data_IF_796848177146
#
_entry.id   IF_796848177146
#
_cell.length_a   1.000
_cell.length_b   1.000
_cell.length_c   1.000
_cell.angle_alpha   90.00
_cell.angle_beta   90.00
_cell.angle_gamma   90.00
#
_symmetry.space_group_name_H-M   'P 1'
#
loop_
_entity.id
_entity.type
_entity.pdbx_description
1 polymer ?
#
# COMPACT_ATOMS: atom_id res chain seq x y z
N UNK A 1 5.68 12.66 7.07
CA UNK A 1 4.59 12.50 7.36
C UNK A 1 3.28 12.72 6.21
N UNK A 2 3.74 11.41 5.35
CA UNK A 2 2.64 11.46 3.89
C UNK A 2 1.28 11.26 4.39
N UNK A 3 0.36 12.62 4.38
CA UNK A 3 -0.67 12.42 4.75
C UNK A 3 -1.74 12.35 3.26
N UNK A 4 -2.41 11.58 3.28
CA UNK A 4 -2.99 11.04 2.27
C UNK A 4 -4.41 12.06 1.94
N UNK A 5 -3.80 12.73 0.62
CA UNK A 5 -5.04 14.29 0.65
C UNK A 5 -6.33 14.16 0.56
N UNK A 6 -6.97 13.16 0.98
CA UNK A 6 -8.41 13.25 1.18
C UNK A 6 -9.22 12.04 1.88
N UNK A 7 -10.24 12.07 2.20
CA UNK A 7 -10.82 11.15 2.80
C UNK A 7 -11.76 10.21 1.78
N UNK A 8 -11.43 9.19 1.40
CA UNK A 8 -12.32 8.09 0.30
C UNK A 8 -13.42 7.28 1.13
N UNK A 9 -14.68 7.51 0.21
CA UNK A 9 -16.16 6.87 0.44
C UNK A 9 -16.12 5.92 -0.36
N UNK A 10 -16.09 4.51 -0.15
CA UNK A 10 -16.29 3.20 -0.89
C UNK A 10 -17.70 2.78 -0.67
N UNK A 11 -18.73 2.79 -1.94
CA UNK A 11 -19.99 2.71 -1.80
C UNK A 11 -20.28 1.34 -2.01
N UNK A 12 -21.25 0.81 -1.17
CA UNK A 12 -21.68 -1.26 -1.11
C UNK A 12 -20.11 -1.55 -0.79
N UNK A 13 -19.54 -1.48 -0.37
CA UNK A 13 -17.90 -2.06 -0.15
C UNK A 13 -18.09 -3.34 0.80
N UNK A 14 -19.43 -3.90 1.17
CA UNK A 14 -19.66 -5.08 1.79
C UNK A 14 -18.97 -5.42 3.19
N UNK A 15 -19.13 -4.44 4.03
CA UNK A 15 -17.74 -4.47 5.20
C UNK A 15 -17.97 -5.54 5.80
N UNK A 16 -18.94 -6.58 5.87
CA UNK A 16 -18.93 -7.92 6.58
C UNK A 16 -18.16 -8.81 5.96
N UNK A 17 -17.59 -8.53 4.61
CA UNK A 17 -16.92 -9.35 4.02
C UNK A 17 -15.06 -8.99 4.24
N UNK A 18 -14.74 -8.08 4.87
CA UNK A 18 -13.15 -7.10 4.77
C UNK A 18 -12.60 -7.52 6.31
N UNK A 19 -13.60 -8.67 7.16
CA UNK A 19 -12.49 -8.45 8.65
C UNK A 19 -10.69 -8.50 8.28
N UNK A 20 -10.80 -10.07 7.51
CA UNK A 20 -9.38 -10.36 7.50
C UNK A 20 -8.41 -9.18 6.39
N UNK A 21 -8.99 -8.75 5.32
CA UNK A 21 -8.08 -7.54 5.34
C UNK A 21 -7.99 -6.45 6.24
N UNK A 22 -9.33 -6.00 6.77
CA UNK A 22 -8.98 -4.91 8.02
C UNK A 22 -8.59 -5.31 8.94
N UNK A 23 -7.58 -6.85 9.23
CA UNK A 23 -7.03 -6.99 10.42
C UNK A 23 -5.64 -6.85 9.65
N UNK A 24 -5.44 -7.23 8.26
CA UNK A 24 -3.87 -7.20 8.17
C UNK A 24 -3.24 -5.34 7.66
N UNK A 25 -4.43 -4.63 6.99
CA UNK A 25 -4.17 -3.51 6.32
C UNK A 25 -3.95 -2.80 8.03
N UNK A 26 -4.56 -2.71 9.35
CA UNK A 26 -4.30 -2.47 10.45
C UNK A 26 -2.97 -2.57 10.67
N UNK A 27 -2.36 -3.55 10.58
CA UNK A 27 -1.03 -3.91 11.06
C UNK A 27 -0.13 -3.45 10.22
N UNK A 28 -0.34 -2.78 9.04
CA UNK A 28 0.73 -1.81 8.25
C UNK A 28 0.64 -0.53 8.48
N UNK A 29 -0.68 -0.19 9.53
CA UNK A 29 -1.25 0.99 9.65
C UNK A 29 -2.07 2.01 9.34
N UNK A 30 -2.90 1.24 8.08
CA UNK A 30 -4.23 1.24 7.49
C UNK A 30 -5.56 0.80 8.12
N UNK A 31 -6.63 2.19 8.58
CA UNK A 31 -7.53 1.66 9.10
C UNK A 31 -8.52 2.66 8.22
N UNK A 32 -9.86 1.86 8.67
CA UNK A 32 -11.51 2.53 7.91
C UNK A 32 -12.45 2.63 8.69
N UNK A 33 -13.17 3.53 8.63
CA UNK A 33 -14.26 2.97 9.70
C UNK A 33 -15.99 2.78 8.45
N UNK A 34 -16.65 2.00 9.17
CA UNK A 34 -18.25 1.43 8.62
C UNK A 34 -19.05 1.93 8.61
N UNK A 35 -19.95 2.85 7.43
CA UNK A 35 -21.03 3.28 7.92
C UNK A 35 -21.52 2.74 6.51
N UNK A 36 -22.89 1.72 7.71
CA UNK A 36 -23.66 1.13 6.96
C UNK A 36 -23.15 0.10 6.05
N UNK A 37 -23.32 0.12 4.89
CA UNK A 37 -22.56 -0.98 3.57
C UNK A 37 -21.56 -0.05 2.68
N UNK A 38 -21.21 1.10 3.60
CA UNK A 38 -20.37 1.55 3.14
C UNK A 38 -18.51 1.63 4.24
N UNK A 39 -17.37 1.91 2.95
CA UNK A 39 -16.12 1.99 4.18
C UNK A 39 -15.62 3.47 3.90
N UNK A 40 -15.04 4.47 5.23
CA UNK A 40 -14.66 5.54 4.87
C UNK A 40 -13.25 5.58 5.42
N UNK A 41 -12.25 5.70 4.19
CA UNK A 41 -10.79 5.58 4.61
C UNK A 41 -10.51 7.37 4.40
N UNK A 42 -9.99 7.55 6.08
CA UNK A 42 -9.65 8.44 6.48
C UNK A 42 -8.15 8.77 5.68
N UNK A 43 -8.20 10.47 5.72
CA UNK A 43 -6.73 10.84 4.49
C UNK A 43 -5.59 10.82 5.94
N UNK A 44 -5.72 10.39 7.04
CA UNK A 44 -4.98 10.30 8.04
C UNK A 44 -4.74 9.56 8.57
N UNK A 45 -3.97 8.96 7.64
CA UNK A 45 -2.95 7.47 8.49
C UNK A 45 -2.13 7.49 9.03
N UNK A 46 -1.62 6.41 9.38
CA UNK A 46 -0.63 6.57 10.62
C UNK A 46 0.09 5.61 9.99
N UNK A 47 0.53 5.36 8.47
CA UNK A 47 1.51 4.08 8.36
C UNK A 47 2.77 3.79 8.95
N UNK A 48 2.68 3.20 10.09
CA UNK A 48 3.36 2.12 10.76
C UNK A 48 2.96 0.73 11.05
N UNK A 49 3.97 -0.37 10.90
CA UNK A 49 3.97 -1.52 10.92
C UNK A 49 4.00 -2.08 12.85
N UNK A 50 2.54 -2.36 12.84
CA UNK A 50 2.72 -3.24 14.12
C UNK A 50 3.66 -4.37 14.34
N UNK A 51 4.64 -4.21 15.59
CA UNK A 51 5.33 -5.36 15.49
C UNK A 51 4.28 -6.31 16.61
N UNK A 52 4.76 -7.47 16.46
CA UNK A 52 4.45 -8.81 17.06
C UNK A 52 5.20 -8.39 18.67
N UNK A 53 4.94 -8.98 19.34
CA UNK A 53 5.24 -9.39 21.01
C UNK A 53 7.08 -9.45 21.01
N UNK A 54 7.19 -8.45 21.82
CA UNK A 54 8.95 -8.44 22.08
C UNK A 54 9.54 -7.79 20.93
N UNK A 55 8.86 -6.96 20.13
CA UNK A 55 9.16 -6.20 18.84
C UNK A 55 10.19 -6.89 17.81
N UNK A 56 9.15 -8.45 17.73
CA UNK A 56 9.44 -8.86 16.88
C UNK A 56 8.90 -8.66 15.42
N UNK A 57 9.77 -9.17 13.98
CA UNK A 57 9.16 -8.29 12.61
C UNK A 57 7.81 -9.40 12.58
N UNK A 58 6.58 -8.93 12.13
CA UNK A 58 5.48 -9.39 12.49
C UNK A 58 5.83 -10.29 10.51
N UNK A 59 5.00 -11.48 10.62
CA UNK A 59 5.13 -12.43 9.55
C UNK A 59 3.06 -11.98 9.17
N UNK A 60 3.02 -11.42 7.84
CA UNK A 60 1.41 -11.50 6.83
C UNK A 60 1.64 -12.86 6.02
N UNK A 61 1.12 -13.92 6.12
CA UNK A 61 1.06 -14.70 5.23
C UNK A 61 -0.69 -14.96 4.89
N UNK A 62 -0.64 -15.41 3.30
CA UNK A 62 -1.58 -15.73 2.64
C UNK A 62 -2.05 -16.97 2.99
N UNK A 63 -3.47 -17.56 3.00
CA UNK A 63 -4.26 -18.52 2.70
C UNK A 63 -5.22 -18.67 2.73
N UNK A 64 -5.80 -19.75 2.31
CA UNK A 64 -7.31 -20.14 1.72
C UNK A 64 -8.33 -19.20 3.07
N UNK A 65 -9.37 -18.75 2.11
CA UNK A 65 -10.31 -18.01 2.74
C UNK A 65 -10.91 -18.79 4.10
N UNK A 66 -11.31 -18.40 4.92
CA UNK A 66 -11.01 -17.04 5.79
C UNK A 66 -10.22 -16.22 6.07
N UNK A 67 -8.83 -16.92 5.28
CA UNK A 67 -7.55 -16.04 5.40
C UNK A 67 -7.76 -14.84 5.17
N UNK A 68 -6.11 -14.38 4.52
CA UNK A 68 -6.07 -13.05 3.74
C UNK A 68 -5.66 -13.82 2.08
N UNK A 69 -6.42 -12.91 1.40
CA UNK A 69 -6.11 -13.41 0.11
C UNK A 69 -4.50 -13.65 -0.79
N UNK A 70 -4.43 -14.14 -1.31
CA UNK A 70 -3.38 -14.04 -2.03
C UNK A 70 -2.86 -12.98 -2.99
N UNK A 71 -4.39 -12.48 -3.46
CA UNK A 71 -4.76 -11.54 -4.83
C UNK A 71 -4.51 -9.96 -4.14
N UNK A 72 -4.50 -10.14 -3.11
CA UNK A 72 -3.70 -8.64 -2.11
C UNK A 72 -2.78 -8.71 -1.51
N UNK A 73 -1.85 -9.47 -1.66
CA UNK A 73 -0.44 -9.73 -0.88
C UNK A 73 0.15 -8.44 -2.00
N UNK A 74 0.62 -8.62 -3.28
CA UNK A 74 0.99 -7.16 -4.10
C UNK A 74 1.05 -5.70 -3.27
N UNK A 75 -0.70 -5.78 -3.37
CA UNK A 75 -0.92 -4.77 -2.93
C UNK A 75 -0.22 -4.15 -1.59
N UNK A 76 -0.66 -5.32 -0.94
CA UNK A 76 0.21 -5.43 0.65
C UNK A 76 1.52 -4.70 0.77
N UNK A 77 2.63 -5.61 0.24
CA UNK A 77 3.59 -5.52 0.15
C UNK A 77 4.39 -3.86 -0.24
N UNK A 78 3.44 -3.26 -1.54
CA UNK A 78 3.20 -2.11 -1.74
C UNK A 78 3.30 -0.81 -0.71
N UNK A 79 2.42 -1.35 -0.10
CA UNK A 79 1.62 -0.37 1.42
C UNK A 79 3.04 -1.07 2.21
N UNK A 80 3.56 -1.68 2.38
CA UNK A 80 4.89 -1.78 3.42
C UNK A 80 5.82 -0.67 3.14
N UNK A 81 6.06 -0.89 2.26
CA UNK A 81 7.58 -0.12 1.59
C UNK A 81 6.91 1.80 1.82
N UNK A 82 5.67 2.07 2.14
CA UNK A 82 5.15 3.39 2.61
C UNK A 82 5.33 3.02 4.05
N UNK A 83 5.35 2.46 4.86
CA UNK A 83 4.77 2.18 6.47
C UNK A 83 6.61 1.94 7.10
N UNK A 84 6.22 2.99 7.91
CA UNK A 84 7.36 2.69 8.69
C UNK A 84 7.45 1.36 9.67
N UNK A 85 8.81 0.51 9.73
CA UNK A 85 9.18 -0.76 10.21
C UNK A 85 9.39 -1.62 9.25
N UNK A 86 9.44 -2.72 9.19
CA UNK A 86 10.02 -4.14 9.18
C UNK A 86 8.94 -5.13 8.81
N UNK A 87 8.43 -5.57 7.98
CA UNK A 87 7.07 -7.10 7.30
C UNK A 87 7.76 -7.82 6.77
N UNK A 88 7.66 -9.77 7.52
CA UNK A 88 7.85 -10.44 6.61
C UNK A 88 6.69 -11.04 5.78
N UNK A 89 6.74 -11.03 4.38
CA UNK A 89 5.57 -11.25 3.63
C UNK A 89 5.81 -13.24 3.68
N UNK A 90 4.81 -13.92 3.36
CA UNK A 90 4.90 -14.84 3.21
C UNK A 90 3.83 -15.70 1.94
N UNK A 91 3.99 -15.94 0.98
CA UNK A 91 2.97 -16.24 -0.34
C UNK A 91 3.12 -17.73 -0.68
N UNK A 92 2.69 -18.67 0.10
CA UNK A 92 2.97 -19.98 0.19
C UNK A 92 2.24 -20.86 -1.34
N UNK A 93 1.18 -20.01 -1.59
CA UNK A 93 0.50 -21.05 -2.43
C UNK A 93 0.85 -21.25 -3.85
N UNK A 94 1.64 -19.86 -4.05
CA UNK A 94 2.28 -19.67 -5.43
C UNK A 94 3.67 -19.09 -5.82
N UNK A 95 4.74 -19.93 -5.91
CA UNK A 95 6.02 -19.67 -6.06
C UNK A 95 6.41 -18.49 -6.64
N UNK A 96 6.02 -17.88 -7.55
CA UNK A 96 6.46 -16.86 -8.86
C UNK A 96 5.87 -15.79 -8.16
N UNK A 97 4.88 -15.73 -7.20
CA UNK A 97 4.34 -14.11 -7.36
C UNK A 97 5.30 -13.22 -6.47
N UNK A 98 6.13 -13.40 -5.78
CA UNK A 98 7.01 -12.28 -5.49
C UNK A 98 7.74 -11.80 -6.20
N UNK A 99 8.35 -12.20 -7.49
CA UNK A 99 9.05 -11.98 -8.31
C UNK A 99 8.66 -10.62 -9.32
N UNK A 100 7.95 -10.26 -8.85
CA UNK A 100 7.50 -8.73 -8.65
C UNK A 100 8.35 -7.79 -8.14
N UNK A 101 8.62 -8.05 -7.00
CA UNK A 101 9.32 -7.19 -5.61
C UNK A 101 11.09 -6.83 -6.52
N UNK A 102 11.37 -7.71 -7.56
CA UNK A 102 12.22 -7.35 -7.93
C UNK A 102 12.08 -5.71 -8.73
N UNK A 103 10.90 -5.66 -9.15
CA UNK A 103 10.49 -4.16 -9.79
C UNK A 103 10.30 -3.44 -9.11
N UNK A 104 9.84 -3.71 -7.79
CA UNK A 104 9.85 -2.61 -6.32
C UNK A 104 11.27 -2.34 -5.83
N UNK A 105 12.77 -3.15 -6.02
CA UNK A 105 13.67 -2.68 -5.71
C UNK A 105 14.15 -1.74 -6.63
N UNK A 106 14.10 -2.08 -7.85
CA UNK A 106 14.15 -1.12 -8.98
C UNK A 106 13.35 0.19 -8.65
N UNK A 107 12.68 0.42 -8.23
CA UNK A 107 12.32 1.76 -8.14
C UNK A 107 12.46 2.25 -6.45
N UNK A 108 13.78 1.54 -5.74
CA UNK A 108 14.16 2.13 -4.70
C UNK A 108 13.44 1.31 -3.79
N UNK A 109 12.80 0.24 -3.33
CA UNK A 109 11.99 -0.27 -2.24
C UNK A 109 13.21 -1.33 -1.72
N UNK A 110 13.02 -0.94 -0.65
CA UNK A 110 13.92 -1.72 0.43
C UNK A 110 13.41 -3.48 0.98
N UNK A 111 13.43 -4.14 -0.39
CA UNK A 111 12.94 -5.19 -0.07
C UNK A 111 14.13 -6.68 -0.27
N UNK A 112 14.15 -7.44 0.89
CA UNK A 112 14.80 -8.96 0.68
C UNK A 112 13.90 -9.64 0.51
N UNK A 113 14.36 -10.69 -0.72
CA UNK A 113 13.79 -11.96 -1.37
C UNK A 113 14.50 -12.63 -0.58
N UNK A 114 13.56 -13.37 0.38
CA UNK A 114 14.47 -14.39 1.19
C UNK A 114 14.20 -15.83 0.04
N UNK A 115 13.19 -16.66 -0.38
CA UNK A 115 12.75 -17.36 -1.07
C UNK A 115 11.92 -17.00 -2.52
N UNK A 116 11.38 -17.96 -2.94
CA UNK A 116 10.17 -17.52 -4.53
C UNK A 116 8.96 -17.30 -3.26
N UNK A 117 8.52 -17.48 -1.94
CA UNK A 117 7.64 -17.57 -1.33
C UNK A 117 7.47 -16.65 -0.55
N UNK A 118 9.00 -16.15 0.10
CA UNK A 118 8.86 -14.75 1.13
C UNK A 118 9.75 -13.48 0.82
N UNK A 119 9.40 -12.91 1.30
CA UNK A 119 10.09 -11.15 1.08
C UNK A 119 10.42 -10.78 2.68
N UNK A 120 11.20 -9.90 2.84
CA UNK A 120 11.00 -8.59 3.94
C UNK A 120 11.13 -7.38 2.77
N UNK A 121 10.27 -6.53 3.61
CA UNK A 121 10.05 -5.11 3.04
C UNK A 121 10.27 -4.67 4.42
N UNK A 122 11.02 -3.12 4.43
CA UNK A 122 11.70 -2.07 4.81
C UNK A 122 11.14 -0.94 4.73
N UNK A 123 10.22 -0.13 5.31
CA UNK A 123 9.85 0.93 5.16
C UNK A 123 9.84 1.85 5.99
N UNK A 124 9.89 3.53 6.28
CA UNK A 124 8.89 4.08 4.20
C UNK A 124 10.40 4.01 3.78
N UNK A 125 10.34 3.72 2.55
CA UNK A 125 11.24 4.35 1.76
C UNK A 125 10.63 4.95 0.23
N UNK A 126 11.67 6.06 -0.08
CA UNK A 126 11.29 6.64 -1.33
C UNK A 126 11.37 5.80 -2.86
N UNK A 127 10.23 6.21 -3.02
CA UNK A 127 10.35 4.88 -4.54
C UNK A 127 10.79 6.13 -5.75
N UNK A 128 11.39 5.45 -6.82
CA UNK A 128 11.31 6.41 -8.21
C UNK A 128 11.34 5.78 -9.37
N UNK A 129 10.74 6.52 -9.89
CA UNK A 129 10.04 6.48 -11.90
C UNK A 129 10.95 5.30 -12.30
N UNK A 130 10.60 3.63 -12.84
CA UNK A 130 11.27 3.33 -13.99
C UNK A 130 10.40 2.83 -14.55
N UNK A 131 11.19 2.50 -15.75
CA UNK A 131 9.94 1.58 -17.14
C UNK A 131 9.80 0.09 -16.55
N UNK A 132 8.38 0.07 -16.16
CA UNK A 132 8.36 -1.43 -15.64
C UNK A 132 7.67 -2.26 -17.04
N UNK A 133 7.51 -3.40 -17.06
CA UNK A 133 7.05 -4.21 -17.74
C UNK A 133 6.56 -5.45 -16.42
N UNK A 134 4.93 -5.59 -16.47
CA UNK A 134 4.08 -6.51 -15.53
C UNK A 134 4.14 -7.75 -16.16
N UNK A 135 4.60 -8.55 -14.84
CA UNK A 135 4.54 -9.97 -15.27
C UNK A 135 3.39 -10.66 -15.10
N UNK A 136 2.04 -10.23 -14.02
CA UNK A 136 0.89 -10.17 -14.65
C UNK A 136 0.19 -9.65 -13.72
N UNK A 137 -0.96 -9.27 -13.83
CA UNK A 137 -2.44 -8.71 -14.05
C UNK A 137 -2.77 -7.65 -12.10
N UNK A 138 -2.04 -8.64 -11.15
CA UNK A 138 -1.93 -8.05 -9.84
C UNK A 138 -0.52 -7.50 -9.66
N UNK A 139 0.41 -8.30 -9.93
CA UNK A 139 1.62 -7.08 -9.74
C UNK A 139 1.42 -5.99 -10.67
N UNK A 140 1.01 -5.63 -12.02
CA UNK A 140 0.48 -4.58 -12.93
C UNK A 140 0.08 -3.99 -11.52
N UNK A 141 -1.02 -4.32 -11.06
CA UNK A 141 -1.69 -3.09 -9.98
C UNK A 141 -1.30 -2.47 -9.14
N UNK A 142 -0.46 -3.64 -8.84
CA UNK A 142 0.42 -3.16 -7.64
C UNK A 142 1.57 -2.53 -7.50
N UNK A 143 1.90 -2.33 -9.14
CA UNK A 143 3.13 -1.52 -9.21
C UNK A 143 2.64 -0.17 -10.26
N UNK A 144 1.18 -0.10 -10.47
CA UNK A 144 0.57 1.40 -10.94
C UNK A 144 0.49 1.78 -9.28
N UNK A 145 0.04 1.50 -8.38
CA UNK A 145 0.03 2.36 -7.03
C UNK A 145 1.29 2.48 -6.24
N UNK A 146 2.36 1.86 -6.86
CA UNK A 146 4.14 2.32 -6.28
C UNK A 146 4.23 3.41 -7.31
N UNK A 147 3.69 3.21 -8.65
CA UNK A 147 3.84 4.58 -9.28
C UNK A 147 3.12 5.92 -9.01
N UNK A 148 2.11 6.00 -8.53
CA UNK A 148 0.97 6.79 -7.92
C UNK A 148 1.70 7.63 -6.68
N UNK A 149 2.35 6.45 -5.70
CA UNK A 149 3.02 6.87 -5.08
C UNK A 149 4.24 8.21 -4.94
N UNK A 150 4.86 7.26 -6.04
CA UNK A 150 6.20 8.24 -6.21
C UNK A 150 5.63 9.48 -6.89
N UNK A 151 4.69 9.33 -7.68
CA UNK A 151 3.80 10.77 -8.62
C UNK A 151 3.50 11.61 -7.47
N UNK A 152 2.85 11.13 -6.54
CA UNK A 152 2.48 11.77 -5.57
C UNK A 152 3.93 13.10 -4.80
N UNK A 153 4.57 12.05 -4.34
CA UNK A 153 5.77 12.47 -3.76
C UNK A 153 6.80 13.18 -4.73
N UNK A 154 7.01 12.93 -5.82
CA UNK A 154 7.52 14.18 -7.09
C UNK A 154 6.83 15.46 -7.11
N UNK A 155 5.71 15.12 -6.83
CA UNK A 155 4.52 16.52 -6.79
C UNK A 155 4.73 17.69 -6.18
N UNK A 156 4.56 16.80 -5.04
CA UNK A 156 4.67 17.82 -3.41
C UNK A 156 6.11 18.34 -3.50
N UNK A 157 7.62 17.67 -3.57
CA UNK A 157 9.13 18.08 -3.47
C UNK A 157 9.38 19.43 -4.91
N UNK A 158 8.52 19.17 -6.26
CA UNK A 158 8.68 20.40 -6.23
C UNK A 158 7.79 21.38 -6.56
N UNK A 159 6.44 21.57 -5.86
CA UNK A 159 5.95 22.28 -5.25
C UNK A 159 6.56 23.14 -4.13
N UNK A 160 7.17 22.43 -2.90
CA UNK A 160 7.81 22.76 -1.57
C UNK A 160 8.78 23.33 -2.22
N UNK A 161 9.68 22.82 -3.01
CA UNK A 161 11.40 23.83 -3.30
C UNK A 161 10.92 25.20 -4.37
N UNK A 162 9.33 25.28 -4.88
CA UNK A 162 9.58 26.71 -5.29
C UNK A 162 8.83 27.88 -4.52
N UNK A 163 8.37 27.72 -3.53
CA UNK A 163 7.84 28.30 -2.54
C UNK A 163 6.74 29.12 -2.81
N UNK A 164 6.10 28.39 -3.64
CA UNK A 164 4.59 28.76 -4.12
C UNK A 164 3.91 28.00 -2.95
N UNK A 165 2.93 29.38 -2.61
CA UNK A 165 1.71 28.88 -1.76
C UNK A 165 0.79 28.11 -2.09
N UNK A 166 0.87 26.94 -1.29
CA UNK A 166 -0.26 25.42 -1.18
C UNK A 166 -1.27 26.06 -2.16
N UNK A 167 -1.46 25.32 -3.26
CA UNK A 167 -2.64 25.10 -4.21
C UNK A 167 -3.70 25.40 -3.49
N UNK A 168 -4.36 26.03 -3.18
CA UNK A 168 -5.72 26.19 -2.74
C UNK A 168 -6.47 24.73 -2.90
N UNK A 169 -7.15 24.27 -1.92
CA UNK A 169 -8.53 23.36 -2.23
C UNK A 169 -9.62 23.18 -3.53
N UNK A 170 -9.36 24.00 -4.08
CA UNK A 170 -10.76 24.79 -5.37
C UNK A 170 -10.10 23.81 -6.69
N UNK A 171 -8.67 23.21 -6.56
CA UNK A 171 -8.14 22.78 -7.90
C UNK A 171 -9.06 21.09 -8.05
N UNK A 172 -8.97 20.71 -7.18
CA UNK A 172 -9.50 19.28 -7.14
C UNK A 172 -11.12 19.02 -6.88
N UNK A 173 -11.85 19.87 -7.23
CA UNK A 173 -13.25 19.49 -7.44
C UNK A 173 -13.44 18.52 -7.90
N UNK A 174 -13.93 17.49 -7.71
CA UNK A 174 -14.83 16.50 -8.98
C UNK A 174 -15.31 17.09 -10.31
N UNK A 175 -15.38 17.08 -11.32
CA UNK A 175 -15.68 17.65 -12.60
C UNK A 175 -17.41 17.38 -12.47
N UNK A 176 -18.87 17.85 -11.68
CA UNK A 176 -20.56 18.21 -11.86
C UNK A 176 -19.98 17.40 -13.19
N UNK A 177 -20.45 16.17 -13.91
CA UNK A 177 -21.11 15.83 -15.05
C UNK A 177 -22.82 16.42 -14.15
N UNK A 178 -23.39 17.36 -15.75
CA UNK A 178 -24.77 17.50 -15.86
C UNK A 178 -25.39 16.64 -16.45
#
# INVERSE_FOLDING_TARGET
HQELRGEVRIHNAGPQHLDMMRMVFHRLGVDWKVDGEDIIVSARQRLKIEMDLGGAIPELKTNIWPAFPTDLMSIAVVMATQAKGSVLFHDWMYPSRMYFTDKLGGMGAQIVLCDPHRCIVQGPTQLFGEKMESPDIRAGMSLMIAALANAAAVFERVYSNQGIPSISRQAMQPCRTR
#
